data_IF_827562575306
#
_entry.id   IF_827562575306
#
_cell.length_a   1.000
_cell.length_b   1.000
_cell.length_c   1.000
_cell.angle_alpha   90.00
_cell.angle_beta   90.00
_cell.angle_gamma   90.00
#
_symmetry.space_group_name_H-M   'P 1'
#
loop_
_entity.id
_entity.type
_entity.pdbx_description
1 polymer ?
#
# COMPACT_ATOMS: atom_id res chain seq x y z
N UNK A 1 36.06 55.17 5.14
CA UNK A 1 35.52 53.60 4.67
C UNK A 1 34.68 53.76 3.71
N UNK A 2 34.99 52.32 2.67
CA UNK A 2 34.26 52.45 1.51
C UNK A 2 35.12 52.96 0.24
N UNK A 3 36.15 51.59 0.32
CA UNK A 3 36.28 51.75 -1.29
C UNK A 3 35.20 51.11 -2.00
N UNK A 4 34.75 51.27 -3.51
CA UNK A 4 33.84 50.79 -4.07
C UNK A 4 34.46 50.25 -5.27
N UNK A 5 34.90 48.72 -6.28
CA UNK A 5 35.37 48.10 -6.82
C UNK A 5 34.85 47.70 -7.86
N UNK A 6 34.78 48.43 -8.91
CA UNK A 6 34.22 48.24 -10.31
C UNK A 6 34.70 47.25 -10.74
N UNK A 7 34.03 45.88 -10.66
CA UNK A 7 34.59 44.37 -11.68
C UNK A 7 33.17 44.13 -12.65
N UNK A 8 33.33 44.52 -14.11
CA UNK A 8 32.72 44.26 -15.54
C UNK A 8 33.04 42.92 -15.83
N UNK A 9 32.34 41.88 -15.48
CA UNK A 9 32.87 40.32 -16.29
C UNK A 9 31.51 40.35 -17.12
N UNK A 10 32.22 40.95 -18.33
CA UNK A 10 30.82 39.65 -19.54
C UNK A 10 31.37 37.84 -19.67
N UNK A 11 30.83 36.83 -19.84
CA UNK A 11 31.31 36.05 -19.67
C UNK A 11 30.53 35.53 -20.99
N UNK A 12 30.49 36.06 -21.81
CA UNK A 12 30.36 34.83 -23.23
C UNK A 12 29.52 33.19 -23.34
N UNK A 13 27.91 33.43 -23.91
CA UNK A 13 27.38 32.23 -24.11
C UNK A 13 28.49 31.37 -24.75
N UNK A 14 28.63 30.11 -24.56
CA UNK A 14 29.25 28.66 -25.43
C UNK A 14 28.28 28.32 -25.70
N UNK A 15 27.85 28.47 -26.99
CA UNK A 15 27.07 27.60 -27.87
C UNK A 15 27.87 26.39 -28.31
N UNK A 16 27.19 25.24 -28.05
CA UNK A 16 27.82 23.82 -28.40
C UNK A 16 27.17 22.75 -29.49
N UNK A 17 27.95 22.81 -30.46
CA UNK A 17 27.52 22.32 -31.94
C UNK A 17 26.82 20.92 -31.65
N UNK A 18 25.96 20.96 -33.05
CA UNK A 18 25.14 19.68 -33.32
C UNK A 18 25.73 19.11 -33.94
N UNK A 19 26.17 17.92 -33.08
CA UNK A 19 27.03 16.69 -34.13
C UNK A 19 25.85 15.76 -34.30
N UNK A 20 25.48 15.66 -36.00
CA UNK A 20 24.15 15.33 -36.52
C UNK A 20 25.05 13.63 -36.84
N UNK A 21 25.25 12.50 -36.07
CA UNK A 21 25.18 11.60 -35.85
C UNK A 21 23.99 10.72 -37.01
N UNK A 22 24.34 10.21 -38.54
CA UNK A 22 23.82 9.13 -39.49
C UNK A 22 23.67 7.93 -38.57
N UNK A 23 22.47 7.70 -38.40
CA UNK A 23 21.87 6.50 -37.42
C UNK A 23 22.12 5.16 -38.82
N UNK A 24 23.07 4.21 -38.86
CA UNK A 24 22.22 2.74 -39.37
C UNK A 24 21.12 2.19 -39.40
N UNK A 25 20.36 2.25 -40.11
CA UNK A 25 19.05 1.48 -40.21
C UNK A 25 18.91 -0.38 -40.09
N UNK A 26 19.27 -0.67 -38.79
CA UNK A 26 18.58 -1.63 -38.27
C UNK A 26 16.66 -1.93 -38.93
N UNK A 27 16.81 -3.01 -39.70
CA UNK A 27 16.26 -3.59 -40.05
C UNK A 27 15.11 -4.03 -38.80
N UNK A 28 14.10 -3.16 -38.14
CA UNK A 28 13.27 -4.29 -37.22
C UNK A 28 11.98 -5.34 -38.04
N UNK A 29 12.68 -6.19 -38.06
CA UNK A 29 11.70 -7.36 -38.07
C UNK A 29 10.64 -7.54 -36.53
N UNK A 30 9.39 -6.70 -36.92
CA UNK A 30 9.02 -6.85 -35.97
C UNK A 30 8.43 -8.37 -35.57
N UNK A 31 8.88 -9.06 -34.85
CA UNK A 31 8.35 -10.32 -34.43
C UNK A 31 7.04 -9.75 -33.25
N UNK A 32 6.16 -8.86 -34.25
CA UNK A 32 4.77 -9.12 -33.40
C UNK A 32 4.71 -10.81 -32.72
N UNK A 33 5.10 -11.04 -31.63
CA UNK A 33 4.66 -12.16 -30.96
C UNK A 33 3.71 -11.95 -29.76
N UNK A 34 2.56 -11.91 -30.54
CA UNK A 34 0.75 -11.36 -30.16
C UNK A 34 0.96 -12.79 -29.42
N UNK A 35 0.28 -12.21 -28.18
CA UNK A 35 0.24 -13.35 -26.68
C UNK A 35 -1.31 -13.98 -27.45
N UNK A 36 -1.60 -14.68 -28.17
CA UNK A 36 -3.31 -15.03 -28.00
C UNK A 36 -3.47 -15.73 -26.85
N UNK A 37 -4.09 -15.06 -26.13
CA UNK A 37 -4.31 -15.48 -24.54
C UNK A 37 -5.41 -16.30 -24.06
N UNK A 38 -4.96 -17.78 -25.56
CA UNK A 38 -5.54 -19.11 -25.12
C UNK A 38 -4.76 -19.53 -23.92
N UNK A 39 -5.17 -18.92 -22.56
CA UNK A 39 -4.37 -19.55 -21.46
C UNK A 39 -5.67 -20.67 -21.11
N UNK A 40 -5.62 -22.00 -20.82
CA UNK A 40 -6.38 -22.74 -20.54
C UNK A 40 -7.32 -22.30 -18.88
N UNK A 41 -8.74 -22.33 -18.71
CA UNK A 41 -9.24 -21.77 -18.16
C UNK A 41 -8.36 -22.45 -16.39
N UNK A 42 -8.22 -21.56 -15.62
CA UNK A 42 -7.34 -22.00 -14.67
C UNK A 42 -8.61 -22.59 -13.52
N UNK A 43 -7.97 -23.70 -13.67
CA UNK A 43 -8.64 -24.72 -12.51
C UNK A 43 -7.99 -24.61 -11.39
N UNK A 44 -8.58 -24.45 -10.36
CA UNK A 44 -8.79 -23.91 -9.34
C UNK A 44 -7.77 -25.03 -8.19
N UNK A 45 -7.55 -26.09 -9.14
CA UNK A 45 -6.87 -27.15 -8.56
C UNK A 45 -5.75 -27.18 -8.45
N UNK A 46 -4.93 -26.04 -8.71
CA UNK A 46 -3.44 -25.87 -8.31
C UNK A 46 -3.55 -24.50 -7.08
N UNK A 47 -4.74 -24.52 -6.93
CA UNK A 47 -4.65 -23.24 -5.31
C UNK A 47 -3.77 -24.36 -3.93
N UNK A 48 -2.54 -24.56 -3.77
CA UNK A 48 -2.38 -24.46 -3.01
C UNK A 48 -2.40 -23.95 -1.86
N UNK A 49 -3.46 -24.03 -0.81
CA UNK A 49 -3.71 -23.32 0.33
C UNK A 49 -2.48 -23.62 1.73
N UNK A 50 -1.77 -22.59 2.07
CA UNK A 50 -0.43 -22.58 2.60
C UNK A 50 -1.55 -22.02 4.56
N UNK A 51 -1.52 -22.74 5.09
CA UNK A 51 -1.96 -22.75 6.39
C UNK A 51 -1.19 -21.80 7.26
N UNK A 52 -2.19 -20.33 7.07
CA UNK A 52 -1.75 -19.16 7.61
C UNK A 52 -1.12 -19.31 9.52
N UNK A 53 -0.42 -18.95 10.13
CA UNK A 53 -0.49 -19.49 11.60
C UNK A 53 -1.21 -18.70 12.47
N UNK A 54 -2.13 -18.95 13.09
CA UNK A 54 -3.27 -18.89 13.82
C UNK A 54 -3.48 -17.07 14.23
N UNK A 55 -4.22 -16.44 14.46
CA UNK A 55 -3.76 -15.07 15.33
C UNK A 55 -3.88 -15.32 16.68
N UNK A 56 -3.14 -14.78 17.16
CA UNK A 56 -3.01 -14.66 18.79
C UNK A 56 -2.78 -13.62 19.45
N UNK A 57 -4.01 -13.46 20.57
CA UNK A 57 -4.09 -11.98 21.44
C UNK A 57 -2.66 -12.28 21.98
N UNK A 58 -2.55 -10.90 22.04
CA UNK A 58 -1.16 -10.03 22.85
C UNK A 58 -2.01 -9.37 24.46
N UNK A 59 -1.59 -10.06 25.35
CA UNK A 59 -2.18 -9.76 26.70
C UNK A 59 -1.15 -9.30 27.50
N UNK A 60 0.12 -8.88 26.82
CA UNK A 60 1.22 -8.58 28.41
C UNK A 60 1.45 -7.31 27.85
N UNK A 61 0.89 -6.59 27.03
CA UNK A 61 1.47 -4.99 26.76
C UNK A 61 0.62 -4.17 27.30
N UNK A 62 0.81 -2.70 27.43
CA UNK A 62 0.40 -1.71 27.83
C UNK A 62 -1.09 -1.27 27.52
N UNK A 63 -1.96 -0.17 27.49
CA UNK A 63 -3.28 -0.01 26.83
C UNK A 63 -2.79 0.95 26.15
N UNK A 64 -1.77 1.75 26.61
CA UNK A 64 -0.81 2.82 25.48
C UNK A 64 -0.47 1.96 24.33
N UNK A 65 0.76 1.15 24.96
CA UNK A 65 1.45 0.17 23.60
C UNK A 65 0.27 -0.36 22.71
N UNK A 66 -0.81 -1.11 23.10
CA UNK A 66 -2.09 -1.68 22.29
C UNK A 66 -2.35 -0.64 21.41
N UNK A 67 -2.99 0.36 21.83
CA UNK A 67 -3.26 1.98 21.19
C UNK A 67 -2.09 2.06 19.59
N UNK A 68 -0.88 2.69 20.74
CA UNK A 68 0.22 2.65 19.57
C UNK A 68 0.39 1.44 18.01
N UNK A 69 0.27 0.18 18.99
CA UNK A 69 0.46 -1.10 17.45
C UNK A 69 -1.05 -0.97 17.11
N UNK A 70 -2.09 -0.79 17.33
CA UNK A 70 -3.75 -0.97 16.67
C UNK A 70 -3.42 0.28 15.68
N UNK A 71 -3.42 1.62 15.93
CA UNK A 71 -3.23 2.52 15.03
C UNK A 71 -1.85 2.44 14.18
N UNK A 72 -1.22 2.08 13.97
CA UNK A 72 -0.18 1.38 13.07
C UNK A 72 -0.46 0.74 11.87
N UNK A 73 -1.10 -1.21 12.80
CA UNK A 73 -1.55 -1.67 12.00
C UNK A 73 -3.14 -1.54 11.31
N UNK A 74 -3.99 -0.51 11.52
CA UNK A 74 -4.97 0.03 10.73
C UNK A 74 -4.27 1.15 9.77
N UNK A 75 -2.95 1.36 9.85
CA UNK A 75 -2.46 2.56 8.42
C UNK A 75 -1.92 1.25 7.78
N UNK A 76 -1.76 0.33 7.86
CA UNK A 76 -0.13 -0.72 7.28
C UNK A 76 -1.22 -2.04 6.71
N UNK A 77 -2.04 -1.26 5.61
CA UNK A 77 -3.12 -2.16 4.92
C UNK A 77 -2.82 -2.40 3.54
N UNK A 78 -2.88 -3.40 2.88
CA UNK A 78 -2.42 -4.02 1.42
C UNK A 78 -3.50 -2.93 0.22
N UNK A 79 -4.21 -2.54 0.73
CA UNK A 79 -5.42 -1.80 -0.43
C UNK A 79 -5.50 -0.07 0.80
N UNK A 80 -5.74 0.70 -0.12
CA UNK A 80 -6.10 2.15 -0.10
C UNK A 80 -7.30 2.58 0.55
N UNK A 81 -8.09 1.37 0.36
CA UNK A 81 -9.79 2.05 1.08
C UNK A 81 -9.61 1.59 2.55
N UNK A 82 -9.42 0.72 2.85
CA UNK A 82 -9.13 0.45 3.97
C UNK A 82 -7.99 1.27 5.28
N UNK A 83 -7.15 1.46 4.29
CA UNK A 83 -5.96 2.76 5.20
C UNK A 83 -6.66 3.93 5.65
N UNK A 84 -7.37 4.09 4.22
CA UNK A 84 -8.65 5.72 4.88
C UNK A 84 -9.76 5.50 5.78
N UNK A 85 -10.52 3.90 5.67
CA UNK A 85 -11.74 4.40 6.46
C UNK A 85 -11.04 3.23 8.06
N UNK A 86 -9.75 2.57 8.24
CA UNK A 86 -9.71 2.51 9.35
C UNK A 86 -8.92 3.45 10.10
N UNK A 87 -7.73 4.13 9.26
CA UNK A 87 -6.89 4.95 9.88
C UNK A 87 -7.82 6.46 10.60
N UNK A 88 -9.09 6.85 10.01
CA UNK A 88 -9.59 7.57 10.42
C UNK A 88 -10.72 7.03 11.66
N UNK A 89 -11.07 6.12 11.56
CA UNK A 89 -11.44 5.31 12.65
C UNK A 89 -10.76 5.65 13.65
N UNK A 90 -9.69 4.61 13.95
CA UNK A 90 -8.41 4.55 14.63
C UNK A 90 -7.95 5.78 15.36
N UNK A 91 -8.03 7.12 14.89
CA UNK A 91 -7.59 7.95 14.98
C UNK A 91 -8.70 8.74 16.10
N UNK A 92 -10.08 8.62 15.76
CA UNK A 92 -11.05 8.98 16.52
C UNK A 92 -11.33 8.06 17.86
N UNK A 93 -11.31 7.07 17.28
CA UNK A 93 -12.33 5.66 18.61
C UNK A 93 -10.96 5.44 19.48
N UNK A 94 -9.69 5.46 18.96
CA UNK A 94 -8.65 4.73 19.60
C UNK A 94 -8.75 5.20 21.52
N UNK A 95 -8.57 6.33 21.17
CA UNK A 95 -8.19 7.09 22.44
C UNK A 95 -9.34 6.53 23.38
N UNK A 96 -10.65 6.93 23.52
CA UNK A 96 -11.99 6.85 23.82
C UNK A 96 -12.10 5.20 24.63
N UNK A 97 -11.45 4.27 23.54
CA UNK A 97 -11.80 2.59 23.51
C UNK A 97 -11.26 2.08 24.88
N UNK A 98 -12.20 1.01 25.76
CA UNK A 98 -11.96 0.39 26.88
C UNK A 98 -10.83 -0.98 25.98
N UNK A 99 -10.05 -1.65 27.41
CA UNK A 99 -9.28 -2.18 26.69
C UNK A 99 -10.05 -3.36 26.14
N UNK A 100 -11.48 -3.83 26.60
CA UNK A 100 -12.42 -5.06 25.75
C UNK A 100 -12.34 -4.54 24.24
N UNK A 101 -13.07 -3.32 23.97
CA UNK A 101 -13.17 -2.82 22.98
C UNK A 101 -11.75 -2.59 22.08
N UNK A 102 -10.59 -2.67 22.81
CA UNK A 102 -9.34 -2.50 21.97
C UNK A 102 -9.20 -4.29 21.75
N UNK A 103 -9.55 -5.05 22.30
CA UNK A 103 -9.21 -6.27 21.77
C UNK A 103 -10.23 -6.83 20.99
N UNK A 104 -11.16 -6.30 20.86
CA UNK A 104 -12.17 -6.70 19.89
C UNK A 104 -11.98 -5.68 18.59
N UNK A 105 -11.21 -4.91 18.34
CA UNK A 105 -11.00 -3.95 17.27
C UNK A 105 -9.81 -4.93 16.48
N UNK A 106 -8.59 -5.15 17.80
CA UNK A 106 -7.48 -6.11 17.16
C UNK A 106 -7.63 -7.52 16.11
N UNK A 107 -8.85 -8.16 17.22
CA UNK A 107 -9.62 -9.43 16.32
C UNK A 107 -9.51 -8.71 14.93
N UNK A 108 -11.07 -7.70 14.97
CA UNK A 108 -11.52 -7.51 13.61
C UNK A 108 -10.63 -6.96 12.26
N UNK A 109 -9.46 -6.54 12.68
CA UNK A 109 -8.98 -5.99 11.91
C UNK A 109 -7.37 -6.90 11.65
N UNK A 110 -7.45 -8.15 12.49
CA UNK A 110 -6.08 -8.96 12.75
C UNK A 110 -6.45 -10.26 11.98
N UNK A 111 -7.28 -10.79 12.60
CA UNK A 111 -8.05 -11.76 12.27
C UNK A 111 -8.14 -12.84 10.78
N UNK A 112 -8.84 -11.78 10.00
CA UNK A 112 -9.13 -11.64 8.59
C UNK A 112 -7.70 -11.95 7.46
N UNK A 113 -7.14 -13.24 6.79
CA UNK A 113 -5.92 -13.54 6.29
C UNK A 113 -6.35 -12.11 5.10
N UNK A 114 -7.53 -11.80 4.19
CA UNK A 114 -7.66 -10.84 3.15
C UNK A 114 -8.10 -9.63 3.99
N UNK A 115 -7.77 -8.25 3.54
CA UNK A 115 -8.40 -7.06 4.15
C UNK A 115 -9.63 -6.72 2.65
N UNK A 116 -10.13 -7.62 1.79
CA UNK A 116 -11.11 -7.10 1.06
C UNK A 116 -12.54 -7.41 1.73
N UNK A 117 -12.38 -8.58 2.91
CA UNK A 117 -13.44 -9.20 3.63
C UNK A 117 -13.63 -7.99 4.75
N UNK A 118 -12.51 -7.08 5.42
CA UNK A 118 -12.77 -6.45 5.98
C UNK A 118 -13.63 -5.02 5.46
N UNK A 119 -13.11 -4.60 4.10
CA UNK A 119 -14.31 -3.98 3.32
C UNK A 119 -15.69 -4.07 2.91
N UNK A 120 -15.73 -5.50 2.36
CA UNK A 120 -16.95 -5.95 2.48
C UNK A 120 -18.53 -5.64 3.80
N UNK A 121 -17.43 -6.29 4.92
CA UNK A 121 -18.39 -5.93 6.30
C UNK A 121 -17.95 -4.68 6.68
N UNK A 122 -17.47 -3.66 6.38
CA UNK A 122 -17.71 -2.19 6.20
C UNK A 122 -18.92 -1.77 5.63
N UNK A 123 -19.26 -1.98 4.08
CA UNK A 123 -19.47 -1.47 3.33
C UNK A 123 -21.09 -2.39 3.26
N UNK A 124 -21.20 -3.43 4.01
CA UNK A 124 -22.53 -3.99 4.21
C UNK A 124 -23.01 -5.00 3.06
N UNK A 125 -21.71 -5.37 2.48
CA UNK A 125 -21.78 -5.58 1.43
C UNK A 125 -22.24 -7.44 1.31
N UNK A 126 -20.99 -8.17 2.77
CA UNK A 126 -21.04 -9.16 3.01
C UNK A 126 -21.25 -9.22 4.12
N UNK A 127 -22.23 -10.57 4.70
CA UNK A 127 -22.39 -10.71 6.18
C UNK A 127 -21.30 -11.02 6.99
N UNK A 128 -21.20 -10.62 7.80
CA UNK A 128 -19.74 -10.56 9.12
C UNK A 128 -19.75 -12.09 9.51
N UNK A 129 -18.37 -12.31 10.00
CA UNK A 129 -18.90 -13.30 10.31
C UNK A 129 -19.49 -13.74 11.86
N UNK A 130 -19.61 -13.00 12.45
CA UNK A 130 -20.12 -12.73 13.72
C UNK A 130 -21.76 -12.53 13.51
N UNK A 131 -22.44 -12.88 12.11
CA UNK A 131 -24.04 -12.76 11.86
C UNK A 131 -24.36 -14.14 11.55
N UNK A 132 -23.58 -15.00 11.49
CA UNK A 132 -23.40 -16.23 11.17
C UNK A 132 -24.19 -17.73 12.14
N UNK A 133 -24.81 -16.65 13.23
CA UNK A 133 -25.26 -18.07 14.41
C UNK A 133 -26.30 -18.19 14.33
#
# INVERSE_FOLDING_TARGET
MAVSTVFSISSRMLALSRHSLLSPLLSVTSFRRFYRGDSPTDSQKDMIEIPLPPWQERTDESIETKRARLLYESRKRGMLENCILLSLFAKEHLQHMTEKQLNLYDRLINEPSNDWDIYYWATGSSDSPASAS
#
